data_IF_984900517707
#
_entry.id   IF_984900517707
#
_cell.length_a   1.000
_cell.length_b   1.000
_cell.length_c   1.000
_cell.angle_alpha   90.00
_cell.angle_beta   90.00
_cell.angle_gamma   90.00
#
_symmetry.space_group_name_H-M   'P 1'
#
loop_
_entity.id
_entity.type
_entity.pdbx_description
1 polymer ?
#
# COMPACT_ATOMS: atom_id res chain seq x y z
N UNK A 1 32.92 -0.54 -13.66
CA UNK A 1 31.97 -0.89 -14.37
C UNK A 1 31.32 -0.46 -15.28
N UNK A 2 30.75 -0.71 -16.27
CA UNK A 2 29.18 0.27 -16.86
C UNK A 2 28.03 -0.44 -16.34
N UNK A 3 27.04 0.19 -16.11
CA UNK A 3 25.40 -0.36 -15.90
C UNK A 3 25.30 -1.78 -16.51
N UNK A 4 25.96 -1.73 -17.45
CA UNK A 4 25.16 -3.15 -18.46
C UNK A 4 26.03 -4.84 -17.89
N UNK A 5 26.97 -4.04 -17.47
CA UNK A 5 28.20 -4.73 -16.45
C UNK A 5 27.77 -5.32 -15.55
N UNK A 6 27.24 -4.10 -14.75
CA UNK A 6 26.63 -4.20 -13.07
C UNK A 6 26.07 -5.44 -13.17
N UNK A 7 24.58 -5.10 -14.34
CA UNK A 7 23.79 -6.00 -14.13
C UNK A 7 23.84 -7.31 -14.55
N UNK A 8 24.89 -7.50 -15.62
CA UNK A 8 25.56 -9.28 -15.85
C UNK A 8 25.86 -9.66 -15.02
N UNK A 9 26.39 -9.12 -14.08
CA UNK A 9 26.98 -9.97 -12.90
C UNK A 9 26.69 -10.20 -12.24
N UNK A 10 25.37 -10.04 -11.65
CA UNK A 10 24.58 -10.68 -10.41
C UNK A 10 25.25 -10.20 -9.26
N UNK A 11 25.27 -11.35 -8.48
CA UNK A 11 26.05 -11.67 -7.38
C UNK A 11 27.46 -11.33 -7.64
N UNK A 12 28.03 -10.67 -7.26
CA UNK A 12 29.63 -10.02 -7.48
C UNK A 12 30.52 -11.03 -6.87
N UNK A 13 31.91 -11.06 -7.69
CA UNK A 13 32.48 -12.19 -7.16
C UNK A 13 33.33 -12.05 -5.78
N UNK A 14 33.73 -10.83 -5.39
CA UNK A 14 34.15 -10.32 -4.28
C UNK A 14 33.08 -10.17 -3.71
N UNK A 15 33.19 -10.32 -1.91
CA UNK A 15 32.59 -9.99 -0.95
C UNK A 15 32.70 -7.94 -0.69
N UNK A 16 31.20 -7.20 -1.27
CA UNK A 16 31.68 -5.63 -1.44
C UNK A 16 32.03 -5.53 0.60
N UNK A 17 32.24 -4.20 0.37
CA UNK A 17 31.87 -3.40 1.79
C UNK A 17 30.26 -3.28 1.87
N UNK A 18 30.64 -3.52 3.42
CA UNK A 18 29.15 -3.41 4.24
C UNK A 18 28.66 -1.81 4.17
N UNK A 19 27.59 -1.45 3.78
CA UNK A 19 26.81 -0.43 3.06
C UNK A 19 26.10 -0.06 4.66
N UNK A 20 26.24 1.50 4.66
CA UNK A 20 25.55 2.04 5.83
C UNK A 20 23.91 1.98 5.76
N UNK A 21 22.59 2.75 6.56
CA UNK A 21 21.67 2.92 6.10
C UNK A 21 21.42 4.03 5.56
N UNK A 22 21.36 4.73 4.31
CA UNK A 22 21.07 5.73 3.90
C UNK A 22 19.52 6.33 4.42
N UNK A 23 19.69 7.26 5.16
CA UNK A 23 18.35 8.16 5.89
C UNK A 23 17.77 9.60 5.11
N UNK A 24 18.58 9.56 3.87
CA UNK A 24 17.76 10.33 2.03
C UNK A 24 16.81 10.12 2.27
N UNK A 25 16.00 8.70 2.33
CA UNK A 25 15.04 7.69 1.69
C UNK A 25 13.98 7.36 3.13
N UNK A 26 12.84 7.14 2.67
CA UNK A 26 11.79 6.74 3.23
C UNK A 26 12.10 5.06 3.67
N UNK A 27 11.81 4.54 4.94
CA UNK A 27 12.33 2.79 5.40
C UNK A 27 11.19 2.31 6.30
N UNK A 28 11.27 1.12 6.04
CA UNK A 28 10.34 0.44 6.43
C UNK A 28 10.70 0.36 7.69
N UNK A 29 9.09 -0.06 8.27
CA UNK A 29 9.22 0.05 9.88
C UNK A 29 9.88 -1.74 10.17
N UNK A 30 10.42 -1.56 11.70
CA UNK A 30 10.89 -2.80 11.86
C UNK A 30 9.67 -4.03 11.94
N UNK A 31 9.48 -5.30 11.54
CA UNK A 31 8.81 -6.04 11.38
C UNK A 31 9.16 -7.00 12.98
N UNK A 32 7.89 -7.42 13.83
CA UNK A 32 8.14 -8.03 15.05
C UNK A 32 8.13 -9.08 15.02
N UNK A 33 9.06 -9.75 15.27
CA UNK A 33 9.13 -11.78 15.08
C UNK A 33 9.64 -11.71 16.34
N UNK A 34 9.41 -11.75 17.84
CA UNK A 34 10.18 -12.29 19.10
C UNK A 34 9.07 -13.14 19.23
N UNK A 35 7.42 -13.14 18.80
CA UNK A 35 6.82 -13.95 19.07
C UNK A 35 6.53 -15.07 17.74
N UNK A 36 6.83 -14.66 17.07
CA UNK A 36 6.85 -15.48 15.74
C UNK A 36 7.91 -16.37 14.68
N UNK A 37 9.05 -16.27 15.28
CA UNK A 37 10.32 -17.24 15.14
C UNK A 37 10.91 -17.85 16.16
N UNK A 38 10.91 -19.33 15.89
CA UNK A 38 11.17 -20.12 17.43
C UNK A 38 13.07 -19.42 16.94
N UNK A 39 14.08 -19.93 18.03
CA UNK A 39 15.61 -20.14 17.77
C UNK A 39 16.34 -20.80 16.79
N UNK A 40 16.00 -21.53 16.23
CA UNK A 40 15.85 -22.93 14.99
C UNK A 40 15.12 -22.44 13.74
N UNK A 41 14.27 -21.57 14.09
CA UNK A 41 13.62 -20.56 12.73
C UNK A 41 14.39 -19.77 12.13
N UNK A 42 14.94 -18.59 13.46
CA UNK A 42 16.16 -17.49 13.58
C UNK A 42 17.42 -18.14 12.40
N UNK A 43 17.79 -19.41 13.05
CA UNK A 43 19.10 -20.25 12.41
C UNK A 43 18.69 -20.75 10.80
N UNK A 44 17.56 -20.98 10.77
CA UNK A 44 16.96 -21.42 9.16
C UNK A 44 17.07 -20.23 8.55
N UNK A 45 16.19 -18.80 8.72
CA UNK A 45 16.07 -17.70 8.37
C UNK A 45 17.57 -17.22 7.78
N UNK A 46 18.35 -17.70 8.38
CA UNK A 46 20.11 -17.66 8.31
C UNK A 46 20.50 -17.93 7.54
N UNK A 47 20.47 -19.37 7.39
CA UNK A 47 20.79 -20.49 6.50
C UNK A 47 20.29 -20.34 5.28
N UNK A 48 18.90 -20.07 5.12
CA UNK A 48 18.31 -19.45 3.72
C UNK A 48 18.84 -18.49 3.14
N UNK A 49 18.95 -17.27 4.08
CA UNK A 49 19.66 -16.61 3.43
C UNK A 49 21.21 -16.23 2.40
N UNK A 50 21.62 -17.51 3.92
CA UNK A 50 23.09 -17.66 3.12
C UNK A 50 23.36 -18.66 1.84
N UNK A 51 22.41 -19.51 1.47
CA UNK A 51 22.06 -19.83 0.35
C UNK A 51 22.31 -19.47 -1.04
N UNK A 52 22.08 -17.89 -1.38
CA UNK A 52 22.39 -17.41 -2.02
C UNK A 52 24.27 -17.06 -2.52
N UNK A 53 24.97 -17.00 -1.70
CA UNK A 53 26.27 -16.61 -1.80
C UNK A 53 27.25 -17.73 -1.07
N UNK A 54 28.35 -17.94 -1.48
CA UNK A 54 29.56 -18.89 -1.74
C UNK A 54 29.93 -18.87 -0.73
N UNK A 55 30.47 -20.12 0.09
CA UNK A 55 30.23 -20.52 1.37
C UNK A 55 31.43 -20.14 1.87
N UNK A 56 32.48 -19.01 1.85
CA UNK A 56 33.85 -18.84 1.73
C UNK A 56 33.24 -17.48 2.87
N UNK A 57 32.02 -16.85 2.59
CA UNK A 57 31.09 -15.40 2.87
C UNK A 57 30.27 -15.96 3.90
N UNK A 58 29.92 -17.11 4.27
CA UNK A 58 28.90 -17.50 5.34
C UNK A 58 29.41 -17.15 6.57
N UNK A 59 30.80 -17.00 6.89
CA UNK A 59 30.97 -16.53 8.45
C UNK A 59 30.63 -15.39 8.66
N UNK A 60 30.91 -14.59 7.64
CA UNK A 60 30.71 -12.82 7.70
C UNK A 60 29.28 -12.80 7.89
N UNK A 61 28.78 -12.98 6.53
CA UNK A 61 26.99 -12.63 6.46
C UNK A 61 26.37 -13.60 7.38
N UNK A 62 26.47 -14.46 7.86
CA UNK A 62 26.28 -15.20 8.92
C UNK A 62 25.49 -14.24 9.89
N UNK A 63 26.74 -13.63 10.55
CA UNK A 63 26.79 -12.63 11.69
C UNK A 63 25.95 -11.82 11.25
N UNK A 64 25.96 -10.65 10.26
CA UNK A 64 25.45 -9.86 9.26
C UNK A 64 23.67 -9.61 8.96
N UNK A 65 23.46 -11.04 8.73
CA UNK A 65 21.94 -11.63 8.60
C UNK A 65 21.54 -11.71 9.53
N UNK A 66 21.94 -11.91 10.61
CA UNK A 66 21.64 -11.98 12.06
C UNK A 66 21.05 -10.68 12.71
N UNK A 67 21.93 -9.82 12.50
CA UNK A 67 21.99 -8.48 12.68
C UNK A 67 20.92 -7.63 11.79
N UNK A 68 20.38 -8.03 10.99
CA UNK A 68 19.41 -7.33 10.15
C UNK A 68 18.63 -7.63 10.82
N UNK A 69 18.12 -9.61 11.27
CA UNK A 69 17.01 -10.18 11.38
C UNK A 69 16.56 -9.81 12.54
N UNK A 70 17.33 -9.10 13.04
CA UNK A 70 17.22 -8.74 15.09
C UNK A 70 16.57 -7.10 14.62
N UNK A 71 17.33 -6.27 14.15
CA UNK A 71 17.49 -5.06 14.14
C UNK A 71 15.89 -4.62 12.93
N UNK A 72 15.93 -5.43 12.24
CA UNK A 72 14.41 -4.87 11.07
C UNK A 72 13.51 -5.74 11.15
N UNK A 73 13.57 -6.93 11.66
CA UNK A 73 12.38 -8.41 11.46
C UNK A 73 13.00 -9.11 10.12
N UNK A 74 13.71 -9.08 9.14
CA UNK A 74 13.79 -9.14 7.87
C UNK A 74 15.12 -9.38 7.50
N UNK A 75 15.48 -9.78 6.29
CA UNK A 75 17.20 -10.23 5.68
C UNK A 75 17.11 -10.18 4.71
N UNK A 76 17.43 -8.13 4.87
CA UNK A 76 17.44 -7.47 3.45
C UNK A 76 18.70 -7.73 2.28
N UNK A 77 20.07 -7.89 2.75
CA UNK A 77 21.13 -8.04 2.66
C UNK A 77 21.25 -6.64 2.10
N UNK A 78 21.44 -5.88 2.62
CA UNK A 78 21.56 -4.10 2.22
C UNK A 78 23.21 -4.11 1.82
N UNK A 79 23.96 -4.56 1.77
CA UNK A 79 25.35 -4.75 1.41
C UNK A 79 25.20 -5.05 0.31
N UNK A 80 24.34 -5.58 -0.60
CA UNK A 80 24.65 -5.87 -1.98
C UNK A 80 23.44 -4.85 -3.15
N UNK A 81 22.93 -4.11 -2.22
CA UNK A 81 22.18 -2.85 -2.71
C UNK A 81 23.28 -1.91 -3.94
N UNK A 82 22.56 -2.21 -5.04
CA UNK A 82 22.96 -2.08 -6.01
C UNK A 82 23.99 -0.04 -5.69
N UNK A 83 24.87 0.65 -6.39
CA UNK A 83 25.25 2.02 -6.21
C UNK A 83 24.63 2.62 -7.32
N UNK A 84 24.55 2.50 -8.54
CA UNK A 84 23.63 3.14 -9.84
C UNK A 84 22.38 3.54 -8.96
N UNK A 85 22.07 4.64 -9.73
CA UNK A 85 20.77 5.14 -9.68
C UNK A 85 19.33 4.28 -9.79
N UNK A 86 18.87 3.76 -8.91
CA UNK A 86 17.35 3.42 -9.06
C UNK A 86 16.60 4.42 -9.86
N UNK A 87 16.55 3.94 -11.27
CA UNK A 87 15.32 4.36 -12.08
C UNK A 87 14.82 3.65 -13.47
N UNK A 88 13.47 4.10 -13.83
CA UNK A 88 13.87 3.31 -15.04
C UNK A 88 14.39 3.90 -16.36
N UNK A 89 15.61 3.31 -16.98
CA UNK A 89 16.01 3.91 -18.41
C UNK A 89 15.53 3.69 -19.41
N UNK A 90 16.03 4.02 -20.50
CA UNK A 90 15.70 3.68 -21.81
C UNK A 90 16.17 2.12 -22.46
N UNK A 91 14.70 1.37 -23.25
CA UNK A 91 15.36 0.17 -23.33
C UNK A 91 17.23 -0.62 -23.68
N UNK A 92 17.36 0.19 -24.39
CA UNK A 92 19.13 0.31 -25.16
C UNK A 92 19.51 0.62 -23.97
N UNK A 93 19.54 0.97 -23.11
CA UNK A 93 20.31 1.30 -21.47
C UNK A 93 20.76 -0.50 -20.76
N UNK A 94 19.79 -1.04 -21.23
CA UNK A 94 19.48 -2.60 -20.18
C UNK A 94 20.68 -3.41 -21.19
N UNK A 95 21.01 -4.36 -20.98
CA UNK A 95 21.68 -5.43 -21.45
C UNK A 95 20.58 -6.81 -21.53
N UNK A 96 20.26 -7.08 -22.80
CA UNK A 96 19.16 -8.05 -23.37
C UNK A 96 19.56 -8.53 -24.11
N UNK A 97 19.29 -10.13 -24.57
CA UNK A 97 18.99 -10.77 -25.28
C UNK A 97 17.46 -10.53 -26.11
N UNK A 98 16.93 -11.31 -24.93
CA UNK A 98 15.24 -10.71 -25.50
C UNK A 98 14.92 -9.45 -24.82
N UNK A 99 14.15 -8.94 -26.47
CA UNK A 99 13.54 -7.13 -26.07
C UNK A 99 12.45 -7.17 -24.40
N UNK A 100 11.86 -8.38 -24.68
CA UNK A 100 11.06 -8.25 -23.65
C UNK A 100 11.45 -8.44 -22.15
N UNK A 101 12.55 -9.27 -22.07
CA UNK A 101 13.33 -9.19 -20.85
C UNK A 101 14.11 -7.61 -20.86
N UNK A 102 14.17 -7.37 -21.30
CA UNK A 102 14.94 -5.48 -21.36
C UNK A 102 13.65 -4.84 -20.50
N UNK A 103 12.79 -4.69 -21.09
CA UNK A 103 11.15 -4.35 -20.87
C UNK A 103 10.99 -4.47 -19.13
N UNK A 104 11.31 -5.65 -19.10
CA UNK A 104 10.86 -6.37 -17.98
C UNK A 104 11.75 -5.39 -16.54
N UNK A 105 13.05 -5.91 -17.03
CA UNK A 105 14.07 -5.11 -16.27
C UNK A 105 13.78 -3.88 -15.87
N UNK A 106 13.39 -2.74 -17.41
CA UNK A 106 12.98 -1.38 -17.05
C UNK A 106 11.85 -1.32 -16.21
N UNK A 107 10.76 -2.28 -15.88
CA UNK A 107 9.64 -1.87 -15.15
C UNK A 107 9.85 -2.57 -13.74
N UNK A 108 11.11 -3.64 -13.56
CA UNK A 108 11.68 -3.73 -11.97
C UNK A 108 12.16 -2.75 -11.63
N UNK A 109 12.63 -1.91 -12.28
CA UNK A 109 13.86 -0.61 -11.51
C UNK A 109 12.61 0.44 -11.69
N UNK A 110 11.66 0.53 -12.50
CA UNK A 110 10.53 1.79 -12.15
C UNK A 110 9.97 1.48 -10.59
N UNK A 111 9.36 0.07 -10.34
CA UNK A 111 8.93 -0.35 -9.22
C UNK A 111 9.78 -0.13 -8.19
N UNK A 112 10.92 0.28 -8.29
CA UNK A 112 12.44 0.63 -6.90
C UNK A 112 12.89 2.08 -6.91
N UNK A 113 12.03 2.83 -8.27
CA UNK A 113 12.40 3.98 -8.19
C UNK A 113 12.44 4.54 -6.99
N UNK A 114 12.71 5.76 -5.95
CA UNK A 114 12.99 6.77 -4.79
C UNK A 114 11.63 7.22 -4.79
N UNK A 115 11.31 7.63 -6.31
CA UNK A 115 10.38 8.52 -6.49
C UNK A 115 8.71 7.72 -6.96
N UNK A 116 8.64 6.49 -6.69
CA UNK A 116 7.94 5.68 -7.06
C UNK A 116 8.10 4.89 -5.94
N UNK A 117 8.67 4.29 -5.10
CA UNK A 117 8.11 3.39 -4.09
C UNK A 117 8.67 3.91 -3.21
N UNK A 118 7.50 3.48 -2.04
CA UNK A 118 7.30 3.51 -0.58
C UNK A 118 8.66 3.44 0.29
N UNK A 119 9.51 2.40 0.37
CA UNK A 119 10.45 1.60 0.84
C UNK A 119 11.21 1.27 -0.35
N UNK A 120 12.50 2.21 -0.75
CA UNK A 120 12.75 1.58 -2.15
C UNK A 120 14.31 0.87 -1.51
N UNK A 121 14.52 1.05 -0.46
CA UNK A 121 15.81 0.27 -0.13
C UNK A 121 15.41 -1.02 0.74
N UNK A 122 14.01 -1.64 1.13
CA UNK A 122 13.26 -2.77 1.20
C UNK A 122 12.69 -3.01 0.74
N UNK A 123 13.06 -2.72 -0.49
CA UNK A 123 12.37 -3.31 -2.27
C UNK A 123 11.07 -3.47 -2.12
N UNK A 124 10.32 -2.34 -1.63
CA UNK A 124 8.68 -2.37 -0.91
C UNK A 124 8.01 -0.82 -1.97
N UNK A 125 7.61 -1.59 -2.78
CA UNK A 125 6.52 0.03 -3.74
C UNK A 125 5.69 0.00 -3.21
N UNK A 126 4.54 -0.30 -2.42
CA UNK A 126 3.41 0.24 -1.70
C UNK A 126 2.69 -1.01 -1.06
N UNK A 127 1.39 -0.43 -0.67
CA UNK A 127 1.13 -1.14 0.51
C UNK A 127 1.02 -1.38 1.91
N UNK A 128 2.90 -0.44 2.08
CA UNK A 128 2.99 -0.78 3.74
C UNK A 128 4.24 -1.83 3.49
N UNK A 129 3.93 -2.97 2.80
CA UNK A 129 4.92 -4.22 2.72
C UNK A 129 4.49 -5.23 1.54
N UNK A 130 3.99 -4.34 0.93
CA UNK A 130 3.90 -4.88 -0.81
C UNK A 130 5.93 -4.66 -1.69
N UNK A 131 6.07 -6.14 -1.72
CA UNK A 131 7.50 -5.93 -2.41
C UNK A 131 7.87 -6.79 -3.80
N UNK A 132 8.79 -6.30 -4.11
CA UNK A 132 9.41 -6.54 -5.78
C UNK A 132 9.83 -7.69 -5.29
N UNK A 133 11.06 -8.02 -4.25
CA UNK A 133 11.99 -8.75 -3.97
C UNK A 133 11.94 -8.75 -1.99
N UNK A 134 12.08 -9.98 -2.16
CA UNK A 134 12.45 -10.37 -0.27
C UNK A 134 14.19 -9.80 -0.26
N UNK A 135 14.86 -9.51 -0.99
CA UNK A 135 15.75 -9.20 -0.56
C UNK A 135 16.54 -8.41 -1.90
N UNK A 136 17.95 -7.80 -1.78
CA UNK A 136 18.68 -7.51 -2.98
C UNK A 136 19.34 -8.70 -3.46
N UNK A 137 19.55 -9.98 -2.97
CA UNK A 137 20.54 -10.90 -3.81
C UNK A 137 19.20 -11.25 -4.91
N UNK A 138 18.18 -11.55 -4.86
CA UNK A 138 17.36 -11.51 -5.58
C UNK A 138 16.97 -10.65 -6.71
N UNK A 139 16.72 -9.48 -6.14
CA UNK A 139 17.08 -8.72 -7.19
C UNK A 139 18.49 -8.66 -8.14
N UNK A 140 19.32 -8.68 -7.72
CA UNK A 140 20.36 -9.15 -8.35
C UNK A 140 20.45 -10.09 -9.59
N UNK A 141 20.42 -11.05 -9.20
CA UNK A 141 20.13 -12.63 -9.66
C UNK A 141 19.13 -12.47 -10.96
N UNK A 142 17.63 -12.05 -10.68
CA UNK A 142 17.00 -12.17 -11.42
C UNK A 142 17.31 -10.92 -12.75
N UNK A 143 17.99 -9.81 -12.33
CA UNK A 143 18.68 -8.69 -13.44
C UNK A 143 19.70 -9.17 -14.13
N UNK A 144 19.99 -10.32 -13.42
CA UNK A 144 21.35 -10.98 -14.42
C UNK A 144 20.79 -11.68 -15.23
N UNK A 145 19.79 -12.63 -14.75
CA UNK A 145 19.00 -13.86 -15.89
C UNK A 145 18.31 -13.10 -17.14
N UNK A 146 17.74 -12.19 -16.59
CA UNK A 146 17.19 -11.56 -17.43
C UNK A 146 17.85 -10.89 -18.55
N UNK A 147 18.97 -10.45 -18.29
CA UNK A 147 20.30 -9.79 -19.44
C UNK A 147 20.77 -10.73 -20.13
N UNK A 148 20.51 -12.76 -19.46
CA UNK A 148 21.05 -13.31 -20.60
C UNK A 148 20.03 -14.42 -21.81
N UNK A 149 18.74 -14.47 -20.58
CA UNK A 149 17.64 -15.37 -21.26
C UNK A 149 17.06 -14.56 -23.03
N UNK A 150 16.92 -15.80 -23.75
CA UNK A 150 16.66 -15.73 -25.22
C UNK A 150 15.26 -15.74 -25.52
N UNK A 151 14.40 -15.36 -26.38
CA UNK A 151 13.43 -15.29 -26.44
C UNK A 151 12.90 -16.94 -26.64
N UNK A 152 13.59 -18.20 -26.20
CA UNK A 152 12.51 -19.27 -26.34
C UNK A 152 13.31 -19.95 -24.81
N UNK A 153 12.92 -19.27 -23.78
CA UNK A 153 13.16 -19.52 -22.28
C UNK A 153 12.25 -18.61 -21.51
N UNK A 154 11.98 -18.92 -20.00
CA UNK A 154 11.22 -18.64 -19.52
C UNK A 154 11.78 -18.31 -17.83
N UNK A 155 12.05 -17.09 -17.49
CA UNK A 155 12.67 -17.20 -15.67
C UNK A 155 11.32 -17.81 -14.94
N UNK A 156 11.70 -18.19 -14.24
CA UNK A 156 10.72 -18.22 -13.10
C UNK A 156 11.00 -18.17 -11.90
N UNK A 157 10.19 -17.30 -11.28
CA UNK A 157 9.84 -16.55 -10.08
C UNK A 157 9.15 -17.26 -8.86
N UNK A 158 9.91 -17.52 -7.66
CA UNK A 158 9.40 -17.86 -6.43
C UNK A 158 8.74 -17.38 -5.73
N UNK A 159 8.34 -16.31 -5.77
CA UNK A 159 7.90 -15.09 -4.52
C UNK A 159 9.22 -14.34 -4.69
N UNK A 160 9.88 -13.84 -5.35
CA UNK A 160 10.64 -12.99 -5.98
C UNK A 160 12.35 -13.92 -6.02
N UNK A 161 12.13 -15.07 -5.51
CA UNK A 161 13.38 -16.14 -5.36
C UNK A 161 13.72 -16.64 -7.06
N UNK A 162 14.61 -16.43 -7.54
CA UNK A 162 14.62 -16.69 -9.22
C UNK A 162 15.11 -18.22 -9.13
N UNK A 163 14.32 -19.08 -9.31
CA UNK A 163 14.79 -20.44 -9.19
C UNK A 163 15.54 -20.78 -10.35
N UNK A 164 15.05 -20.26 -11.60
CA UNK A 164 16.23 -19.99 -13.10
C UNK A 164 14.95 -20.29 -14.30
N UNK A 165 16.42 -20.02 -14.96
CA UNK A 165 15.67 -20.14 -16.60
C UNK A 165 15.60 -21.65 -17.02
N UNK A 166 14.34 -21.79 -17.89
CA UNK A 166 13.44 -23.16 -17.88
C UNK A 166 13.57 -22.76 -19.68
N UNK A 167 13.57 -24.24 -20.46
CA UNK A 167 13.10 -23.81 -21.90
C UNK A 167 11.81 -24.06 -22.62
N UNK A 168 11.58 -23.15 -23.19
CA UNK A 168 10.04 -22.15 -23.43
C UNK A 168 10.00 -22.80 -24.78
N UNK A 169 9.42 -21.27 -25.24
CA UNK A 169 9.11 -21.26 -27.08
C UNK A 169 8.70 -19.67 -26.91
N UNK A 170 8.94 -18.81 -28.02
CA UNK A 170 9.05 -17.49 -28.18
C UNK A 170 7.48 -16.89 -28.16
N UNK A 171 7.02 -17.44 -28.27
CA UNK A 171 5.01 -17.20 -27.53
C UNK A 171 4.98 -17.50 -26.12
N UNK A 172 5.74 -18.10 -25.43
CA UNK A 172 5.74 -18.05 -23.76
C UNK A 172 6.13 -17.06 -23.30
N UNK A 173 5.61 -16.49 -21.91
CA UNK A 173 5.74 -15.39 -21.33
C UNK A 173 7.13 -15.57 -20.88
N UNK A 174 8.21 -14.80 -21.60
CA UNK A 174 9.76 -14.15 -20.44
C UNK A 174 10.01 -14.87 -19.13
N UNK A 175 8.81 -14.54 -18.23
CA UNK A 175 9.05 -14.16 -16.66
C UNK A 175 7.63 -14.89 -16.16
N UNK A 176 7.10 -15.94 -15.52
CA UNK A 176 6.39 -16.38 -14.61
C UNK A 176 6.94 -16.01 -13.01
N UNK A 177 5.80 -14.97 -12.52
CA UNK A 177 5.74 -14.54 -11.17
C UNK A 177 4.62 -15.45 -10.32
N UNK A 178 5.05 -16.12 -9.08
CA UNK A 178 4.13 -16.28 -8.03
C UNK A 178 4.84 -15.16 -6.91
N UNK A 179 3.46 -14.70 -6.39
CA UNK A 179 3.96 -14.30 -5.11
C UNK A 179 3.33 -14.36 -3.74
N UNK A 180 3.27 -14.79 -2.86
CA UNK A 180 2.65 -15.20 -1.74
C UNK A 180 1.51 -16.49 -1.53
N UNK A 181 2.11 -17.12 -2.40
CA UNK A 181 1.09 -18.96 -2.27
C UNK A 181 0.98 -19.42 -1.33
N UNK A 182 0.37 -19.99 -1.04
CA UNK A 182 0.07 -20.72 0.46
C UNK A 182 -0.95 -22.03 0.35
N UNK A 183 -0.11 -22.67 1.11
CA UNK A 183 -1.35 -24.07 1.61
C UNK A 183 -2.67 -23.20 2.11
N UNK A 184 -4.03 -23.36 1.73
CA UNK A 184 -5.07 -22.49 2.60
C UNK A 184 -5.03 -22.45 3.89
N UNK A 185 -4.79 -24.01 4.56
CA UNK A 185 -4.63 -23.94 5.77
C UNK A 185 -3.66 -22.92 6.74
N UNK A 186 -2.44 -22.76 5.86
CA UNK A 186 -1.58 -21.54 6.02
C UNK A 186 -1.53 -20.31 5.69
N UNK A 187 -2.18 -19.62 5.26
CA UNK A 187 -2.09 -18.65 4.41
C UNK A 187 -3.06 -17.54 5.39
N UNK A 188 -3.06 -17.71 7.32
CA UNK A 188 -3.52 -16.54 7.81
C UNK A 188 -2.12 -15.49 7.98
N UNK A 189 -2.39 -14.97 8.56
CA UNK A 189 -0.87 -13.18 8.81
C UNK A 189 -0.16 -13.78 9.70
N UNK A 190 -0.11 -14.73 10.45
CA UNK A 190 0.50 -15.24 11.26
C UNK A 190 1.81 -15.80 11.04
N UNK A 191 1.24 -17.62 10.17
CA UNK A 191 1.99 -17.60 9.48
C UNK A 191 2.53 -17.34 7.95
N UNK A 192 2.19 -16.31 7.78
CA UNK A 192 2.88 -15.65 6.44
C UNK A 192 3.73 -14.95 6.96
N UNK A 193 3.68 -14.42 8.07
CA UNK A 193 4.81 -13.42 8.06
C UNK A 193 5.88 -14.03 9.12
N UNK A 194 5.35 -15.23 9.49
CA UNK A 194 6.57 -16.37 9.55
C UNK A 194 7.35 -16.77 8.71
N UNK A 195 6.63 -17.07 7.45
CA UNK A 195 7.21 -17.65 6.27
C UNK A 195 8.05 -16.77 5.60
N UNK A 196 7.48 -15.12 5.68
CA UNK A 196 8.31 -14.07 5.12
C UNK A 196 9.15 -13.81 5.71
N UNK A 197 9.47 -13.78 6.91
CA UNK A 197 10.76 -13.77 7.86
C UNK A 197 11.92 -14.83 7.81
N UNK A 198 11.70 -15.76 7.34
CA UNK A 198 12.11 -17.48 6.78
C UNK A 198 12.84 -16.97 5.91
N UNK A 199 12.44 -15.93 4.66
CA UNK A 199 12.80 -15.81 3.14
C UNK A 199 12.32 -16.76 2.60
N UNK A 200 10.84 -17.31 2.62
CA UNK A 200 10.56 -18.54 1.80
C UNK A 200 9.11 -17.96 1.18
N UNK A 201 8.71 -16.77 1.44
CA UNK A 201 7.19 -16.19 1.09
C UNK A 201 7.76 -14.70 0.79
N UNK A 202 7.04 -14.25 -0.52
CA UNK A 202 6.41 -12.94 -0.32
C UNK A 202 5.02 -12.00 -0.41
N UNK A 203 4.69 -10.90 0.26
CA UNK A 203 3.66 -10.38 -0.22
C UNK A 203 3.78 -9.21 -1.34
N UNK A 204 3.49 -9.58 -2.93
CA UNK A 204 3.73 -8.77 -4.55
C UNK A 204 2.68 -8.01 -4.19
N UNK A 205 1.75 -7.70 -3.44
CA UNK A 205 0.31 -6.79 -3.71
C UNK A 205 0.01 -7.31 -5.23
N UNK A 206 -0.50 -6.22 -5.83
CA UNK A 206 -0.93 -6.80 -7.27
C UNK A 206 0.12 -6.73 -7.97
N UNK A 207 0.55 -4.96 -8.14
CA UNK A 207 1.28 -4.57 -8.86
C UNK A 207 3.21 -4.39 -8.64
N UNK A 208 3.38 -4.47 -7.71
CA UNK A 208 4.77 -4.62 -6.94
C UNK A 208 5.49 -5.72 -7.34
N UNK A 209 5.02 -6.71 -7.05
CA UNK A 209 5.95 -8.16 -7.30
C UNK A 209 5.40 -8.48 -8.56
N UNK A 210 4.65 -8.02 -9.15
CA UNK A 210 4.43 -8.66 -10.90
C UNK A 210 5.06 -7.28 -11.76
N UNK A 211 6.08 -6.43 -11.05
CA UNK A 211 6.76 -5.55 -11.68
C UNK A 211 5.54 -4.43 -12.75
N UNK A 212 5.07 -3.59 -12.12
CA UNK A 212 3.81 -3.19 -13.42
C UNK A 212 3.39 -1.59 -12.58
N UNK A 213 3.87 -1.30 -11.46
CA UNK A 213 3.00 -0.29 -10.79
C UNK A 213 3.85 1.07 -11.09
N UNK A 214 2.62 1.87 -11.72
CA UNK A 214 3.16 3.05 -12.11
C UNK A 214 2.80 4.42 -11.51
N UNK A 215 2.84 4.29 -10.03
CA UNK A 215 2.27 5.33 -9.33
C UNK A 215 1.15 5.45 -9.19
N UNK A 216 0.72 6.69 -8.53
CA UNK A 216 -0.92 7.12 -7.91
C UNK A 216 -1.78 6.85 -9.34
N UNK A 217 -1.06 7.34 -10.66
CA UNK A 217 -2.04 7.63 -11.77
C UNK A 217 -3.24 6.71 -11.82
N UNK A 218 -2.95 4.89 -11.46
CA UNK A 218 -4.05 4.14 -11.28
C UNK A 218 -5.01 3.93 -11.02
N UNK A 219 -4.98 4.73 -9.64
CA UNK A 219 -5.38 4.58 -8.77
C UNK A 219 -6.49 6.37 -8.82
N UNK A 220 -6.26 7.26 -9.03
CA UNK A 220 -6.76 8.59 -9.62
C UNK A 220 -7.89 8.11 -10.87
N UNK A 221 -7.57 7.57 -11.75
CA UNK A 221 -8.43 7.08 -12.68
C UNK A 221 -9.44 6.38 -12.02
N UNK A 222 -8.96 5.14 -11.58
CA UNK A 222 -10.22 4.09 -10.64
C UNK A 222 -11.06 4.40 -10.06
N UNK A 223 -10.45 5.36 -9.03
CA UNK A 223 -11.30 6.88 -8.37
C UNK A 223 -12.19 7.65 -8.85
N UNK A 224 -11.60 8.12 -9.67
CA UNK A 224 -12.08 8.99 -10.71
C UNK A 224 -13.70 8.21 -11.30
N UNK A 225 -13.36 6.92 -12.37
CA UNK A 225 -14.62 6.01 -12.31
C UNK A 225 -15.28 5.83 -11.36
N UNK A 226 -15.02 5.25 -10.45
CA UNK A 226 -15.91 4.73 -8.73
C UNK A 226 -16.60 6.08 -8.15
N UNK A 227 -16.33 7.64 -8.80
CA UNK A 227 -17.20 8.53 -7.99
C UNK A 227 -18.19 8.96 -9.15
N UNK A 228 -17.77 8.97 -10.48
CA UNK A 228 -19.23 8.93 -11.14
C UNK A 228 -19.86 8.03 -11.52
N UNK A 229 -19.36 6.52 -11.50
CA UNK A 229 -20.63 5.69 -11.39
C UNK A 229 -21.50 5.76 -9.89
N UNK A 230 -20.97 6.08 -8.98
CA UNK A 230 -21.84 6.55 -8.06
C UNK A 230 -22.97 7.72 -8.29
N UNK A 231 -21.88 8.48 -8.62
CA UNK A 231 -22.81 9.95 -9.04
C UNK A 231 -23.95 9.40 -10.19
N UNK A 232 -23.88 8.83 -11.03
CA UNK A 232 -25.02 7.81 -11.87
C UNK A 232 -25.90 7.15 -11.75
N UNK A 233 -25.29 6.15 -10.57
CA UNK A 233 -26.41 5.28 -9.69
C UNK A 233 -27.72 6.00 -8.86
N UNK A 234 -27.29 6.95 -8.23
CA UNK A 234 -27.49 8.29 -7.18
C UNK A 234 -28.28 9.24 -7.95
N UNK A 235 -28.30 9.19 -9.61
CA UNK A 235 -29.07 10.56 -10.32
C UNK A 235 -28.59 12.11 -9.90
N UNK A 236 -26.95 11.75 -9.70
CA UNK A 236 -26.65 12.83 -8.69
C UNK A 236 -26.31 13.74 -10.35
N UNK A 237 -25.07 13.04 -11.22
CA UNK A 237 -24.88 13.57 -12.38
C UNK A 237 -24.41 12.39 -13.45
N UNK A 238 -24.24 12.72 -14.93
CA UNK A 238 -24.09 11.80 -15.62
C UNK A 238 -22.62 11.79 -16.04
N UNK A 239 -22.04 12.68 -16.33
CA UNK A 239 -20.91 13.09 -16.91
C UNK A 239 -19.54 14.07 -15.50
N UNK A 240 -20.62 14.65 -14.74
CA UNK A 240 -19.54 15.49 -13.90
C UNK A 240 -20.58 15.46 -12.52
N UNK A 241 -19.99 15.87 -11.41
CA UNK A 241 -20.35 15.88 -10.03
C UNK A 241 -20.91 17.11 -9.47
N UNK A 242 -21.07 17.95 -10.30
CA UNK A 242 -20.37 19.68 -10.14
C UNK A 242 -21.59 20.29 -8.25
N UNK A 243 -21.48 20.39 -7.81
CA UNK A 243 -21.90 21.03 -6.46
C UNK A 243 -22.06 19.99 -5.54
N UNK A 244 -21.92 18.49 -5.60
CA UNK A 244 -22.15 17.05 -5.13
C UNK A 244 -20.75 17.19 -3.94
N UNK A 245 -21.05 17.10 -2.77
CA UNK A 245 -20.24 16.65 -2.06
C UNK A 245 -19.90 14.86 -1.87
N UNK A 246 -18.70 14.87 -1.96
CA UNK A 246 -18.11 13.63 -1.50
C UNK A 246 -17.13 13.52 -0.16
N UNK A 247 -17.21 12.55 1.04
CA UNK A 247 -16.91 13.02 2.18
C UNK A 247 -16.08 11.56 1.99
N UNK A 248 -14.73 11.52 2.40
CA UNK A 248 -13.82 10.54 3.02
C UNK A 248 -12.81 10.79 3.62
N UNK A 249 -12.11 9.70 3.50
CA UNK A 249 -10.67 9.81 4.68
C UNK A 249 -10.02 8.98 4.17
N UNK A 250 -8.06 9.26 4.44
CA UNK A 250 -7.04 8.75 4.43
C UNK A 250 -6.41 9.73 3.04
N UNK A 251 -5.09 9.98 3.53
CA UNK A 251 -4.61 10.77 2.28
C UNK A 251 -2.90 9.89 2.40
N UNK A 252 -3.23 8.47 2.69
CA UNK A 252 -2.27 7.29 2.39
C UNK A 252 -1.57 6.87 0.97
N UNK A 253 -0.86 5.77 0.53
CA UNK A 253 -0.52 5.47 -0.73
C UNK A 253 -1.54 5.72 -1.83
N UNK A 254 -2.91 4.71 -1.72
CA UNK A 254 -3.76 4.95 -2.69
C UNK A 254 -4.64 6.05 -2.22
N UNK A 255 -4.77 6.31 -1.05
CA UNK A 255 -6.17 7.12 -0.55
C UNK A 255 -6.29 8.56 -0.97
N UNK A 256 -4.73 8.50 -0.89
CA UNK A 256 -4.54 10.56 -1.51
C UNK A 256 -5.10 10.63 -3.03
N UNK A 257 -5.38 9.65 -3.63
CA UNK A 257 -6.21 9.25 -5.23
C UNK A 257 -7.17 10.45 -5.21
N UNK A 258 -7.82 10.07 -4.15
CA UNK A 258 -9.06 10.69 -4.32
C UNK A 258 -9.42 12.42 -3.84
N UNK A 259 -8.31 12.95 -3.48
CA UNK A 259 -8.71 14.54 -3.72
C UNK A 259 -8.43 14.91 -5.17
N UNK A 260 -7.47 14.51 -5.97
CA UNK A 260 -7.39 14.57 -7.25
C UNK A 260 -8.70 14.20 -8.07
N UNK A 261 -9.48 12.93 -8.05
CA UNK A 261 -10.55 12.23 -8.25
C UNK A 261 -11.75 12.81 -7.97
N UNK A 262 -11.99 13.46 -7.09
CA UNK A 262 -12.95 14.67 -6.41
C UNK A 262 -13.39 15.57 -7.22
N UNK A 263 -11.75 16.36 -7.87
CA UNK A 263 -11.70 17.70 -8.76
C UNK A 263 -11.50 17.19 -10.16
N UNK A 264 -11.65 16.00 -10.76
CA UNK A 264 -12.13 15.16 -11.88
C UNK A 264 -13.24 15.26 -12.22
N UNK A 265 -13.86 14.46 -11.15
CA UNK A 265 -15.55 14.70 -11.67
C UNK A 265 -16.09 15.76 -10.88
N UNK A 266 -15.56 16.61 -11.27
CA UNK A 266 -16.33 18.54 -10.44
C UNK A 266 -16.61 18.35 -9.31
N UNK A 267 -16.66 17.34 -8.15
CA UNK A 267 -17.05 17.24 -6.77
C UNK A 267 -16.66 18.36 -5.96
N UNK A 268 -17.20 18.94 -5.03
CA UNK A 268 -16.69 18.94 -3.55
C UNK A 268 -15.98 18.40 -2.83
N UNK A 269 -15.15 17.40 -2.75
CA UNK A 269 -14.46 16.66 -2.00
C UNK A 269 -13.91 17.00 -0.74
N UNK A 270 -13.99 16.06 0.60
CA UNK A 270 -13.25 16.57 1.58
C UNK A 270 -13.06 15.23 2.07
N UNK A 271 -11.66 15.01 2.53
CA UNK A 271 -10.47 14.15 3.06
C UNK A 271 -10.47 14.78 4.38
N UNK A 272 -10.37 13.44 5.07
CA UNK A 272 -10.38 13.44 6.71
C UNK A 272 -8.68 12.47 6.50
N UNK A 273 -7.84 13.18 7.49
CA UNK A 273 -6.66 12.74 7.45
C UNK A 273 -6.24 13.09 8.98
N UNK A 274 -5.21 12.13 9.86
CA UNK A 274 -4.33 12.47 11.39
C UNK A 274 -3.49 12.54 10.84
N UNK A 275 -2.32 12.12 10.29
CA UNK A 275 -1.36 11.82 10.10
C UNK A 275 -0.87 12.80 9.32
N UNK A 276 -0.14 14.63 10.05
CA UNK A 276 0.22 15.25 9.45
C UNK A 276 1.58 14.82 8.48
N UNK A 277 2.44 14.18 8.59
CA UNK A 277 3.13 13.16 7.64
C UNK A 277 2.67 13.05 6.18
N UNK A 278 1.21 12.21 6.68
CA UNK A 278 0.43 12.06 5.13
C UNK A 278 0.59 13.37 4.56
N UNK A 279 -0.37 14.42 5.07
CA UNK A 279 -0.78 15.00 4.85
C UNK A 279 0.23 16.33 4.25
N UNK A 280 1.19 16.53 4.68
CA UNK A 280 2.43 17.13 3.81
C UNK A 280 3.18 16.70 3.20
N UNK A 281 3.36 14.98 2.37
CA UNK A 281 3.72 14.48 1.70
C UNK A 281 2.50 14.88 0.69
N UNK A 282 1.31 14.95 0.38
CA UNK A 282 0.25 15.08 -0.40
C UNK A 282 0.54 16.17 -1.38
N UNK A 283 0.51 17.31 -0.06
CA UNK A 283 1.01 19.02 -0.66
C UNK A 283 2.35 18.52 -1.58
N UNK A 284 3.12 18.32 -0.77
CA UNK A 284 4.62 17.90 -1.83
C UNK A 284 4.29 18.11 -3.08
N UNK A 285 3.64 16.20 -3.18
CA UNK A 285 3.27 15.62 -4.63
C UNK A 285 2.23 16.82 -5.21
N UNK A 286 1.88 17.87 -4.69
CA UNK A 286 0.83 18.99 -6.02
C UNK A 286 -0.82 17.81 -5.69
N UNK A 287 -0.74 17.31 -4.84
CA UNK A 287 -2.73 16.43 -4.63
C UNK A 287 -3.46 17.05 -3.81
N UNK A 288 -3.06 18.35 -2.89
CA UNK A 288 -3.45 18.67 -1.64
C UNK A 288 -3.04 20.22 -1.73
N UNK A 289 -3.52 21.63 -2.09
CA UNK A 289 -3.11 22.97 -2.05
C UNK A 289 -2.85 23.44 -0.89
N UNK A 290 -2.07 23.70 -0.21
CA UNK A 290 -1.52 23.82 1.29
C UNK A 290 -3.12 24.76 2.25
N UNK A 291 -3.58 25.63 1.33
CA UNK A 291 -4.47 26.78 1.67
C UNK A 291 -6.06 25.85 2.02
N UNK A 292 -5.74 24.77 1.19
CA UNK A 292 -7.07 24.07 1.64
C UNK A 292 -6.73 22.46 2.22
N UNK A 293 -6.00 23.14 3.38
CA UNK A 293 -5.98 22.10 4.53
C UNK A 293 -6.87 22.96 5.94
N UNK A 294 -7.40 22.14 6.28
CA UNK A 294 -8.35 23.19 7.74
C UNK A 294 -8.39 22.32 9.08
N UNK A 295 -7.59 22.94 10.14
CA UNK A 295 -7.99 22.01 11.63
C UNK A 295 -8.95 22.19 12.39
N UNK A 296 -10.22 23.55 11.76
CA UNK A 296 -11.33 23.55 12.64
C UNK A 296 -12.85 23.07 11.38
N UNK A 297 -13.18 22.24 12.39
CA UNK A 297 -14.41 22.09 11.47
C UNK A 297 -15.32 23.15 10.93
N UNK A 298 -15.41 24.18 12.13
CA UNK A 298 -16.73 25.12 11.24
C UNK A 298 -15.87 26.13 10.03
N UNK A 299 -14.82 26.01 10.22
CA UNK A 299 -14.22 26.58 8.89
C UNK A 299 -14.13 26.06 8.05
N UNK A 300 -13.94 24.50 7.59
CA UNK A 300 -13.86 23.81 7.13
C UNK A 300 -15.27 23.55 6.32
N UNK A 301 -16.55 23.26 7.66
CA UNK A 301 -17.87 23.69 6.75
C UNK A 301 -18.63 24.84 6.01
N UNK A 302 -18.02 25.97 6.35
CA UNK A 302 -18.34 27.31 5.89
C UNK A 302 -17.84 26.82 4.15
N UNK A 303 -16.83 26.51 4.19
CA UNK A 303 -15.79 26.26 2.69
C UNK A 303 -16.62 24.94 2.25
N UNK A 304 -17.29 23.92 2.90
CA UNK A 304 -17.97 23.18 2.01
C UNK A 304 -19.23 23.85 1.55
N UNK A 305 -19.78 24.82 2.71
CA UNK A 305 -21.03 25.28 1.70
C UNK A 305 -20.67 26.37 0.60
N UNK A 306 -19.85 27.15 0.56
CA UNK A 306 -19.47 27.82 -0.50
C UNK A 306 -19.22 27.48 -1.79
N UNK A 307 -18.31 26.55 -1.70
CA UNK A 307 -17.61 25.17 -3.23
C UNK A 307 -18.83 24.19 -3.49
N UNK A 308 -19.82 23.95 -2.65
CA UNK A 308 -20.98 23.81 -2.83
C UNK A 308 -21.96 24.54 -4.02
N UNK A 309 -22.47 25.67 -3.25
CA UNK A 309 -22.99 26.93 -3.94
C UNK A 309 -22.70 27.26 -5.22
N UNK A 310 -21.12 27.69 -5.16
CA UNK A 310 -20.79 28.36 -6.48
C UNK A 310 -20.21 27.17 -7.11
N UNK A 311 -20.48 25.81 -7.15
CA UNK A 311 -20.39 24.46 -7.80
C UNK A 311 -18.85 24.43 -8.13
N UNK A 312 -18.01 24.91 -7.62
CA UNK A 312 -16.44 24.90 -7.64
C UNK A 312 -15.59 23.96 -7.89
N UNK A 313 -15.18 22.59 -8.26
CA UNK A 313 -14.80 21.71 -7.76
C UNK A 313 -13.08 21.89 -7.01
N UNK A 314 -13.15 21.22 -6.06
CA UNK A 314 -12.20 21.48 -4.93
C UNK A 314 -11.97 20.17 -4.03
N UNK A 315 -10.88 20.29 -3.68
CA UNK A 315 -10.51 18.97 -2.57
C UNK A 315 -9.77 19.91 -1.87
N UNK A 316 -10.48 19.66 -0.16
CA UNK A 316 -10.38 20.36 0.95
C UNK A 316 -9.57 18.71 1.93
N UNK A 317 -9.32 19.70 2.74
CA UNK A 317 -8.74 18.56 3.76
C UNK A 317 -8.78 18.44 5.45
N UNK A 318 -9.22 18.26 6.00
CA UNK A 318 -9.46 17.73 7.49
C UNK A 318 -8.35 17.37 8.10
N UNK A 319 -7.25 18.51 8.85
CA UNK A 319 -6.37 17.95 9.37
C UNK A 319 -7.21 17.45 10.70
N UNK A 320 -7.36 16.17 10.97
CA UNK A 320 -8.37 15.42 11.88
C UNK A 320 -9.06 14.19 11.77
N UNK A 321 -9.54 13.63 13.02
CA UNK A 321 -10.10 12.30 12.62
C UNK A 321 -11.46 12.31 11.64
N UNK A 322 -11.46 11.48 11.22
CA UNK A 322 -12.74 11.14 10.08
C UNK A 322 -14.12 11.44 11.18
N UNK A 323 -13.96 10.71 11.96
CA UNK A 323 -15.22 10.35 12.91
C UNK A 323 -15.62 11.82 13.56
N UNK A 324 -14.68 12.35 13.85
CA UNK A 324 -15.37 14.06 14.45
C UNK A 324 -15.59 15.02 13.04
N UNK A 325 -15.10 14.61 11.89
CA UNK A 325 -16.10 15.20 10.76
C UNK A 325 -17.49 14.72 10.39
N UNK A 326 -17.39 13.62 10.38
CA UNK A 326 -18.63 12.50 10.13
C UNK A 326 -19.88 13.15 11.49
N UNK A 327 -19.33 13.24 12.49
CA UNK A 327 -20.42 13.97 13.74
C UNK A 327 -20.76 14.94 13.45
N UNK A 328 -20.07 15.88 13.35
CA UNK A 328 -20.08 17.39 12.83
C UNK A 328 -21.36 17.56 11.87
N UNK A 329 -20.64 16.76 11.00
CA UNK A 329 -21.96 17.05 9.77
C UNK A 329 -23.00 16.50 9.70
N UNK A 330 -23.41 14.97 10.53
CA UNK A 330 -24.68 14.58 10.80
C UNK A 330 -25.09 15.67 11.90
N UNK A 331 -24.76 16.91 12.58
CA UNK A 331 -25.81 17.62 13.22
C UNK A 331 -25.77 18.81 12.54
N UNK A 332 -24.97 18.92 11.27
CA UNK A 332 -25.45 20.31 10.11
C UNK A 332 -26.30 19.88 9.01
N UNK A 333 -26.61 21.00 8.96
CA UNK A 333 -28.02 20.93 7.72
C UNK A 333 -27.18 20.90 6.10
N UNK A 334 -25.64 20.59 6.01
CA UNK A 334 -25.07 20.29 5.00
C UNK A 334 -25.07 19.54 4.63
N UNK A 335 -26.23 19.15 3.18
CA UNK A 335 -26.47 17.39 2.33
C UNK A 335 -24.99 17.12 2.21
N UNK A 336 -24.63 15.69 2.45
CA UNK A 336 -24.03 14.77 2.16
C UNK A 336 -24.35 14.25 0.79
N UNK A 337 -23.98 14.04 -0.38
CA UNK A 337 -24.49 13.03 -1.45
C UNK A 337 -23.66 12.13 -1.16
N UNK A 338 -22.33 12.09 -1.16
CA UNK A 338 -21.47 10.66 -1.76
C UNK A 338 -20.73 10.67 -0.15
N UNK A 339 -20.37 9.62 0.22
CA UNK A 339 -19.69 9.29 1.32
C UNK A 339 -18.83 7.68 1.34
N UNK A 340 -17.73 7.69 1.61
CA UNK A 340 -16.67 6.65 1.83
C UNK A 340 -16.16 6.49 2.72
N UNK A 341 -15.09 5.61 3.18
CA UNK A 341 -13.97 5.01 3.93
C UNK A 341 -12.44 4.83 3.23
N UNK A 342 -11.51 5.53 3.33
CA UNK A 342 -10.39 4.47 2.92
C UNK A 342 -9.28 4.37 3.85
N UNK A 343 -9.81 4.55 5.09
CA UNK A 343 -8.34 4.18 6.06
C UNK A 343 -8.40 2.37 6.09
N UNK A 344 -6.99 2.28 6.70
CA UNK A 344 -6.50 0.99 6.44
C UNK A 344 -6.95 0.13 7.25
N UNK A 345 -8.11 -0.21 7.78
CA UNK A 345 -8.20 -1.10 8.67
C UNK A 345 -8.34 -2.28 8.02
N UNK A 346 -7.92 -3.54 6.88
CA UNK A 346 -7.08 -4.67 6.91
C UNK A 346 -5.55 -4.45 7.66
N UNK A 347 -5.51 -3.54 8.05
CA UNK A 347 -4.02 -3.61 8.60
C UNK A 347 -4.32 -2.84 10.54
N UNK A 348 -5.46 -3.14 10.88
CA UNK A 348 -5.74 -2.79 12.04
C UNK A 348 -5.08 -3.00 13.48
N UNK A 349 -4.36 -3.89 12.91
CA UNK A 349 -3.14 -4.00 14.32
C UNK A 349 -2.00 -3.28 14.06
N UNK A 350 -1.77 -2.47 13.49
CA UNK A 350 -1.06 -1.75 13.15
C UNK A 350 -1.20 0.17 12.46
N UNK A 351 -1.54 0.60 13.14
CA UNK A 351 -1.90 1.98 13.31
C UNK A 351 -2.83 2.15 11.99
N UNK A 352 -3.25 1.04 11.33
CA UNK A 352 -4.45 1.15 10.03
C UNK A 352 -5.12 1.99 10.23
N UNK A 353 -5.85 2.45 11.52
CA UNK A 353 -6.74 3.29 11.58
C UNK A 353 -6.75 4.29 13.40
N UNK A 354 -6.77 5.24 13.26
CA UNK A 354 -5.96 6.04 14.80
C UNK A 354 -7.78 6.30 15.27
N UNK A 355 -8.28 5.76 16.42
CA UNK A 355 -8.97 6.02 17.16
C UNK A 355 -9.54 7.57 17.63
N UNK A 356 -10.45 7.99 17.47
CA UNK A 356 -11.27 9.06 17.53
C UNK A 356 -10.86 9.47 19.24
N UNK A 357 -10.44 10.87 19.59
CA UNK A 357 -10.05 11.75 20.91
C UNK A 357 -8.43 11.37 21.63
N UNK A 358 -7.59 11.22 20.01
CA UNK A 358 -6.41 10.95 20.11
C UNK A 358 -5.43 11.13 19.02
N UNK A 359 -4.61 12.31 19.15
CA UNK A 359 -3.79 12.40 17.69
C UNK A 359 -2.95 11.38 17.57
N UNK A 360 -2.14 11.31 16.41
CA UNK A 360 -1.57 10.34 15.53
C UNK A 360 -0.27 9.56 16.38
N UNK A 361 0.59 10.44 16.83
CA UNK A 361 1.73 10.04 17.84
C UNK A 361 0.69 9.25 19.40
N UNK A 362 -0.15 10.39 19.80
CA UNK A 362 -0.68 9.62 20.56
C UNK A 362 -0.55 7.49 20.45
N UNK A 363 -1.91 8.02 19.70
CA UNK A 363 -2.37 6.47 19.16
C UNK A 363 -1.30 5.52 19.01
N UNK A 364 -0.25 6.47 18.40
CA UNK A 364 1.29 5.33 18.02
C UNK A 364 1.98 4.70 19.22
N UNK A 365 2.10 5.63 20.11
CA UNK A 365 2.46 5.37 21.53
C UNK A 365 1.69 4.66 22.40
N UNK A 366 0.23 4.52 22.43
CA UNK A 366 -0.54 3.58 23.08
C UNK A 366 -0.64 2.19 22.36
N UNK A 367 -0.45 1.73 20.77
CA UNK A 367 -0.07 0.81 20.28
C UNK A 367 1.09 -0.20 20.85
N UNK A 368 2.26 1.19 20.70
CA UNK A 368 3.05 0.41 21.44
C UNK A 368 3.38 0.06 22.61
N UNK A 369 2.51 0.46 23.82
CA UNK A 369 2.86 0.28 25.21
C UNK A 369 1.77 -0.53 25.43
N UNK A 370 0.73 -0.60 25.14
CA UNK A 370 -0.92 -1.03 24.99
C UNK A 370 -1.77 -1.58 23.97
N UNK A 371 -0.94 -2.35 23.21
CA UNK A 371 -1.74 -2.63 22.05
C UNK A 371 -3.60 -3.25 22.37
N UNK A 372 -3.49 -3.78 23.84
CA UNK A 372 -5.23 -3.84 23.90
C UNK A 372 -5.89 -3.17 23.85
N UNK A 373 -5.61 -1.97 24.64
CA UNK A 373 -6.28 -0.99 25.00
C UNK A 373 -6.47 0.10 23.58
N UNK A 374 -5.52 -0.36 23.06
CA UNK A 374 -5.20 0.48 21.34
C UNK A 374 -6.40 -0.05 20.78
N UNK A 375 -6.51 -1.26 20.49
CA UNK A 375 -7.70 -1.91 19.88
C UNK A 375 -8.86 -1.95 20.53
N UNK A 376 -9.32 -2.01 21.68
CA UNK A 376 -10.54 -1.54 22.65
C UNK A 376 -11.08 0.26 22.38
N UNK A 377 -10.17 1.03 22.00
CA UNK A 377 -10.18 2.54 21.59
C UNK A 377 -10.65 2.64 19.83
N UNK A 378 -9.91 1.60 18.94
CA UNK A 378 -10.44 1.54 17.72
C UNK A 378 -11.97 0.78 17.46
N UNK A 379 -12.43 0.08 18.67
CA UNK A 379 -13.64 -0.34 18.58
C UNK A 379 -14.66 0.65 18.84
N UNK A 380 -14.16 0.79 19.72
CA UNK A 380 -15.53 2.30 20.66
C UNK A 380 -15.37 3.16 19.23
N UNK A 381 -14.12 3.79 18.10
CA UNK A 381 -13.90 4.53 17.60
C UNK A 381 -14.89 4.58 16.25
N UNK A 382 -14.81 3.01 15.86
CA UNK A 382 -15.56 2.41 14.83
C UNK A 382 -17.00 2.41 15.10
N UNK A 383 -17.54 1.74 16.40
CA UNK A 383 -18.96 2.51 16.56
C UNK A 383 -19.73 3.58 16.87
N UNK A 384 -19.02 4.66 17.19
CA UNK A 384 -18.97 6.16 16.66
C UNK A 384 -19.46 6.83 15.28
N UNK A 385 -18.31 6.01 14.44
CA UNK A 385 -17.89 6.13 12.99
C UNK A 385 -19.42 5.56 12.04
N UNK A 386 -19.74 4.28 12.58
CA UNK A 386 -20.80 3.93 12.12
C UNK A 386 -22.15 4.61 12.13
N UNK A 387 -22.39 4.95 13.31
CA UNK A 387 -23.53 5.76 14.34
C UNK A 387 -23.49 7.38 13.45
N UNK A 388 -22.45 7.73 12.89
CA UNK A 388 -22.76 8.80 12.36
C UNK A 388 -23.10 8.76 11.09
N UNK A 389 -22.02 7.33 10.04
CA UNK A 389 -22.56 6.87 9.01
C UNK A 389 -24.08 6.96 8.90
N UNK A 390 -24.52 6.37 9.78
CA UNK A 390 -26.16 5.76 9.44
C UNK A 390 -27.50 6.92 9.55
N UNK A 391 -27.03 8.00 10.27
CA UNK A 391 -27.65 9.18 10.54
C UNK A 391 -27.42 9.98 9.30
N UNK A 392 -26.50 10.20 8.62
CA UNK A 392 -26.24 10.83 7.78
C UNK A 392 -27.00 10.00 6.27
N UNK A 393 -26.96 8.16 6.14
CA UNK A 393 -27.98 7.72 5.22
C UNK A 393 -29.27 8.09 5.37
N UNK A 394 -29.49 8.13 6.63
CA UNK A 394 -30.84 8.01 7.29
C UNK A 394 -31.35 9.93 6.48
N UNK A 395 -30.45 11.20 6.54
CA UNK A 395 -30.53 12.01 5.44
C UNK A 395 -30.39 11.70 4.08
N UNK A 396 -30.33 11.25 3.54
CA UNK A 396 -30.02 10.70 1.63
C UNK A 396 -28.31 10.73 1.46
N UNK A 397 -27.92 10.77 2.08
CA UNK A 397 -26.18 9.84 2.15
C UNK A 397 -26.35 8.56 1.33
N UNK A 398 -25.73 8.43 0.11
CA UNK A 398 -25.02 7.38 -0.37
C UNK A 398 -23.48 7.19 0.39
N UNK A 399 -23.83 6.31 1.02
CA UNK A 399 -22.79 5.22 1.72
C UNK A 399 -21.63 4.12 0.65
N UNK A 400 -20.81 3.99 0.79
CA UNK A 400 -20.20 2.71 0.01
C UNK A 400 -18.72 2.32 0.92
N UNK A 401 -18.30 0.82 1.10
CA UNK A 401 -17.35 0.77 1.12
C UNK A 401 -16.10 0.54 0.29
N UNK A 402 -14.90 1.28 0.69
CA UNK A 402 -13.80 1.00 -0.49
C UNK A 402 -13.13 -0.25 -0.51
N UNK A 403 -13.18 -1.32 -0.47
CA UNK A 403 -12.67 -2.42 -0.06
C UNK A 403 -11.57 -2.36 1.03
N UNK A 404 -11.52 -1.84 1.98
CA UNK A 404 -10.39 -1.77 3.07
C UNK A 404 -10.66 -2.60 4.47
N UNK A 405 -11.86 -3.40 4.44
CA UNK A 405 -12.42 -4.13 5.52
C UNK A 405 -13.19 -2.95 6.53
N UNK A 406 -13.59 -2.02 5.93
CA UNK A 406 -14.24 -1.22 7.00
C UNK A 406 -15.17 -1.83 7.52
N UNK A 407 -16.28 -2.37 6.61
CA UNK A 407 -17.76 -3.25 7.22
C UNK A 407 -17.35 -4.18 8.26
N UNK A 408 -16.52 -4.83 7.95
CA UNK A 408 -15.84 -6.14 8.58
C UNK A 408 -15.34 -5.97 9.88
N UNK A 409 -14.53 -5.15 9.79
CA UNK A 409 -13.55 -4.88 11.36
C UNK A 409 -15.00 -3.86 12.14
N UNK A 410 -15.98 -2.90 11.67
CA UNK A 410 -16.68 -2.13 12.07
C UNK A 410 -18.19 -3.44 12.55
N UNK A 411 -18.05 -4.44 12.32
CA UNK A 411 -18.98 -5.63 12.43
C UNK A 411 -18.45 -6.43 13.39
N UNK A 412 -17.65 -6.66 13.38
CA UNK A 412 -16.47 -7.44 14.66
C UNK A 412 -16.23 -6.42 15.82
N UNK A 413 -16.15 -5.22 15.85
CA UNK A 413 -16.67 -4.55 16.67
C UNK A 413 -17.89 -4.10 17.59
N UNK A 414 -18.91 -5.08 17.03
CA UNK A 414 -20.27 -4.45 17.25
C UNK A 414 -21.00 -3.31 16.90
N UNK A 415 -20.57 -2.94 16.12
CA UNK A 415 -21.37 -1.36 15.44
C UNK A 415 -22.08 -2.21 14.94
N UNK A 416 -23.15 -1.11 14.97
CA UNK A 416 -24.37 -0.99 14.05
C UNK A 416 -24.67 -0.85 12.70
N UNK A 417 -24.45 -2.03 11.85
CA UNK A 417 -23.71 -2.28 10.64
C UNK A 417 -24.41 -3.16 9.57
N UNK A 418 -24.97 -4.42 10.65
CA UNK A 418 -25.47 -5.37 9.94
C UNK A 418 -26.86 -5.04 9.70
N UNK A 419 -27.47 -5.33 8.38
CA UNK A 419 -29.15 -5.22 8.28
C UNK A 419 -30.13 -6.12 9.10
N UNK A 420 -29.62 -7.30 9.45
CA UNK A 420 -30.51 -7.96 10.24
C UNK A 420 -29.21 -8.59 11.34
N UNK A 421 -30.11 -9.12 12.01
CA UNK A 421 -29.56 -10.11 13.54
C UNK A 421 -28.99 -11.61 13.06
N UNK A 422 -28.97 -11.90 11.30
CA UNK A 422 -28.36 -13.11 11.12
C UNK A 422 -26.48 -12.63 10.83
N UNK A 423 -26.07 -11.56 10.71
CA UNK A 423 -25.22 -10.91 10.63
C UNK A 423 -24.16 -11.29 9.41
N UNK A 424 -25.23 -11.91 8.27
CA UNK A 424 -24.62 -12.38 6.88
C UNK A 424 -24.64 -11.02 6.03
N UNK A 425 -25.31 -10.12 6.31
CA UNK A 425 -25.33 -8.85 5.46
C UNK A 425 -25.32 -7.57 5.88
N UNK A 426 -24.86 -6.63 5.36
CA UNK A 426 -24.33 -5.43 6.18
C UNK A 426 -25.38 -4.14 5.24
N UNK A 427 -25.35 -3.28 5.81
CA UNK A 427 -26.27 -2.01 5.70
C UNK A 427 -25.65 -1.40 4.36
N UNK A 428 -24.49 -1.31 4.02
CA UNK A 428 -23.69 -0.88 3.22
C UNK A 428 -22.86 -1.52 2.18
N UNK A 429 -22.96 -1.58 0.76
CA UNK A 429 -22.53 -2.12 0.35
C UNK A 429 -20.86 -1.97 -0.32
N UNK A 430 -20.00 -2.81 -0.56
CA UNK A 430 -18.59 -2.75 -1.18
C UNK A 430 -18.76 -2.03 -2.68
N UNK A 431 -18.24 -0.92 -2.79
CA UNK A 431 -17.90 -0.48 -4.54
C UNK A 431 -17.65 -1.54 -5.62
N UNK A 432 -16.91 -2.66 -4.99
CA UNK A 432 -17.04 -4.11 -5.97
C UNK A 432 -18.38 -4.46 -6.20
N UNK A 433 -19.39 -4.71 -5.31
CA UNK A 433 -20.61 -5.29 -5.30
C UNK A 433 -21.98 -4.64 -5.79
N UNK A 434 -21.45 -3.06 -5.80
CA UNK A 434 -22.16 -2.21 -6.07
C UNK A 434 -22.29 -1.03 -7.11
N UNK A 435 -20.91 -0.89 -7.67
CA UNK A 435 -20.27 0.28 -8.33
C UNK A 435 -19.89 -0.21 -9.58
N UNK A 436 -18.55 -1.26 -9.86
CA UNK A 436 -18.15 -1.81 -10.68
C UNK A 436 -18.23 -2.80 -10.79
N UNK A 437 -18.67 -3.87 -10.21
CA UNK A 437 -19.45 -5.11 -10.38
C UNK A 437 -20.38 -5.54 -11.54
N UNK A 438 -21.31 -5.08 -11.46
CA UNK A 438 -22.09 -4.65 -12.38
C UNK A 438 -21.55 -4.07 -13.81
N UNK A 439 -20.55 -3.68 -13.46
CA UNK A 439 -19.70 -2.77 -15.15
C UNK A 439 -18.89 -3.86 -15.31
N UNK A 440 -18.07 -4.88 -14.86
CA UNK A 440 -17.10 -5.81 -15.16
C UNK A 440 -17.89 -7.05 -15.58
#
# INVERSE_FOLDING_TARGET
>A
MTFKELIKTGIPAQLPNKKDRDNSVAHAPKRIIDDILSKDEKILAIKNALRYFPKEWHEELSKEFAEELEKYGRIYMYRFRPDYDMYARTLEEYPFQSQQAGAIMLMIQNNLDPKVAKYPHELITYGGNGAVFQNWAQYLLTMKYLSQISDEQTLVLYSGHPLGIFPSHKDAPRVVVSNGMMIPNYSKKEDWNKYNALGVTSYGQMTAGSFMYIGPQGIVHGTTITLLNAGRLNNLGESDLKGKLFVTSGLGGMSGAQTKAAVITGAVGVVAEVDPAAIKQRITDGYVDAKNVYENLDDLLNKIKYYKETKTPISLVYMGNVVDLWEKLAESDIKVELGSDQTSLHNIDDLGYCPVGYKFEEAKNLLSRNKESFLSAVKESLKRHVNAINKLTQKGMYFWDYGNAFLLEAGRAGADIWADDSHTTYKYKSYVEDIMGPMV
#
